data_IF_298053032804
#
_entry.id   IF_298053032804
#
_cell.length_a   1.000
_cell.length_b   1.000
_cell.length_c   1.000
_cell.angle_alpha   90.00
_cell.angle_beta   90.00
_cell.angle_gamma   90.00
#
_symmetry.space_group_name_H-M   'P 1'
#
loop_
_entity.id
_entity.type
_entity.pdbx_description
1 polymer ?
#
# COMPACT_ATOMS: atom_id res chain seq x y z
N UNK A 1 0.83 -2.36 15.50
CA UNK A 1 2.69 -2.53 15.44
C UNK A 1 2.17 -1.69 13.77
N UNK A 2 3.33 -1.03 13.43
CA UNK A 2 3.73 -0.50 12.12
C UNK A 2 4.40 -1.48 11.23
N UNK A 3 3.78 -1.84 10.21
CA UNK A 3 4.89 -2.75 8.99
C UNK A 3 4.64 -1.74 8.28
N UNK A 4 5.82 -1.69 7.62
CA UNK A 4 6.32 -1.39 5.96
C UNK A 4 6.55 -1.93 4.67
N UNK A 5 5.81 -1.71 3.98
CA UNK A 5 6.13 -2.14 2.61
C UNK A 5 7.10 -1.03 1.85
N UNK A 6 7.68 -2.06 1.15
CA UNK A 6 8.61 -1.16 0.11
C UNK A 6 8.78 -1.96 -1.36
N UNK A 7 8.41 -0.82 -2.35
CA UNK A 7 8.73 -2.04 -3.74
C UNK A 7 10.10 -1.57 -4.70
N UNK A 8 10.78 -1.75 -4.06
CA UNK A 8 11.97 -1.09 -4.95
C UNK A 8 13.12 -2.03 -6.22
N UNK A 9 13.43 -0.94 -7.08
CA UNK A 9 13.83 -1.60 -8.87
C UNK A 9 15.16 -2.17 -8.35
N UNK A 10 15.92 -2.69 -8.96
CA UNK A 10 17.48 -2.88 -8.79
C UNK A 10 18.29 -2.11 -9.57
N UNK A 11 17.90 -1.77 -10.20
CA UNK A 11 18.49 -0.30 -11.14
C UNK A 11 18.35 1.49 -10.24
N UNK A 12 17.78 1.26 -9.35
CA UNK A 12 17.01 2.77 -8.68
C UNK A 12 17.75 2.66 -7.19
N UNK A 13 18.97 4.02 -7.26
CA UNK A 13 19.96 4.41 -6.31
C UNK A 13 18.75 4.86 -4.96
N UNK A 14 17.43 5.25 -5.92
CA UNK A 14 16.43 5.75 -4.48
C UNK A 14 15.64 4.75 -4.05
N UNK A 15 16.18 3.47 -3.86
CA UNK A 15 15.45 2.35 -3.40
C UNK A 15 15.74 2.72 -1.65
N UNK A 16 16.94 3.15 -1.47
CA UNK A 16 16.91 3.09 0.30
C UNK A 16 16.08 3.96 0.19
N UNK A 17 16.06 5.42 0.01
CA UNK A 17 14.87 6.29 0.81
C UNK A 17 13.42 6.24 1.06
N UNK A 18 13.25 5.12 0.26
CA UNK A 18 12.02 4.58 0.80
C UNK A 18 11.98 3.79 2.24
N UNK A 19 12.84 2.90 2.54
CA UNK A 19 12.69 1.79 3.17
C UNK A 19 13.21 2.95 4.68
N UNK A 20 14.35 4.17 4.36
CA UNK A 20 14.84 4.91 5.24
C UNK A 20 13.66 5.40 6.13
N UNK A 21 12.72 6.20 4.74
CA UNK A 21 11.47 6.77 5.40
C UNK A 21 10.24 5.85 6.20
N UNK A 22 10.40 4.85 5.75
CA UNK A 22 9.44 3.13 6.39
C UNK A 22 10.20 3.38 8.14
N UNK A 23 11.22 3.23 8.35
CA UNK A 23 12.21 3.46 9.54
C UNK A 23 11.86 4.52 10.00
N UNK A 24 12.00 5.58 9.54
CA UNK A 24 11.31 6.95 10.49
C UNK A 24 9.99 7.23 10.81
N UNK A 25 9.05 6.80 9.80
CA UNK A 25 7.77 6.37 10.63
C UNK A 25 7.09 5.49 11.25
N UNK A 26 8.85 4.83 11.74
CA UNK A 26 8.30 4.23 12.82
C UNK A 26 7.95 2.56 12.43
N UNK A 27 8.14 1.98 11.49
CA UNK A 27 7.97 0.43 11.16
C UNK A 27 8.73 -0.29 11.30
N UNK A 28 8.29 -1.43 12.50
CA UNK A 28 8.53 -2.13 13.49
C UNK A 28 9.16 -3.64 12.07
N UNK A 29 8.66 -3.51 11.18
CA UNK A 29 8.91 -4.94 10.13
C UNK A 29 8.47 -4.35 8.93
N UNK A 30 9.69 -4.27 7.84
CA UNK A 30 9.83 -3.78 6.61
C UNK A 30 9.42 -4.79 5.22
N UNK A 31 9.18 -5.18 4.85
CA UNK A 31 8.63 -5.95 3.53
C UNK A 31 9.55 -5.29 2.43
N UNK A 32 10.67 -5.49 1.85
CA UNK A 32 11.38 -5.10 0.58
C UNK A 32 11.08 -6.15 -0.39
N UNK A 33 10.30 -5.53 -1.52
CA UNK A 33 10.08 -6.37 -2.50
C UNK A 33 10.67 -5.62 -3.71
N UNK A 34 11.96 -6.76 -4.31
CA UNK A 34 13.00 -6.26 -5.32
C UNK A 34 12.01 -6.46 -6.52
N UNK A 35 11.74 -5.75 -7.44
CA UNK A 35 11.90 -5.88 -8.68
C UNK A 35 12.94 -6.23 -9.76
N UNK A 36 13.51 -7.45 -10.40
CA UNK A 36 14.49 -7.67 -11.01
C UNK A 36 13.85 -7.83 -12.37
N UNK A 37 13.63 -7.20 -13.20
CA UNK A 37 12.88 -7.13 -14.85
C UNK A 37 11.11 -7.27 -14.93
N UNK A 38 11.08 -8.03 -16.12
CA UNK A 38 9.37 -8.00 -15.96
C UNK A 38 8.47 -9.12 -14.64
N UNK A 39 8.78 -9.47 -14.24
CA UNK A 39 8.60 -9.97 -12.71
C UNK A 39 7.22 -9.20 -12.28
N UNK A 40 6.09 -9.96 -12.38
CA UNK A 40 4.55 -9.42 -12.00
C UNK A 40 4.43 -10.63 -10.60
N UNK A 41 5.29 -11.31 -10.37
CA UNK A 41 4.70 -11.97 -8.76
C UNK A 41 5.13 -10.98 -7.48
N UNK A 42 4.62 -10.65 -6.47
CA UNK A 42 4.30 -9.96 -5.46
C UNK A 42 4.46 -11.15 -3.44
N UNK A 43 5.37 -12.07 -4.04
CA UNK A 43 6.05 -12.67 -3.04
C UNK A 43 5.86 -11.86 -1.31
N UNK A 44 6.76 -10.64 -1.63
CA UNK A 44 6.82 -9.95 -0.17
C UNK A 44 5.20 -9.55 0.26
N UNK A 45 5.02 -9.05 -0.37
CA UNK A 45 3.61 -8.05 -0.35
C UNK A 45 2.51 -9.33 0.06
N UNK A 46 2.51 -10.64 -0.49
CA UNK A 46 1.95 -11.10 0.06
C UNK A 46 2.50 -11.91 1.40
N UNK A 47 3.49 -12.06 1.59
CA UNK A 47 3.68 -12.62 3.19
C UNK A 47 3.64 -11.04 3.99
N UNK A 48 3.84 -9.77 3.88
CA UNK A 48 3.37 -8.76 4.48
C UNK A 48 2.13 -9.15 5.06
N UNK A 49 1.02 -9.45 3.84
CA UNK A 49 -0.76 -9.20 4.17
C UNK A 49 -1.07 -10.31 4.80
N UNK A 50 -0.11 -11.40 4.71
CA UNK A 50 -0.53 -12.61 5.61
C UNK A 50 -0.13 -12.21 7.37
N UNK A 51 0.75 -11.39 7.45
CA UNK A 51 1.39 -11.10 8.56
C UNK A 51 0.68 -10.42 9.53
N UNK A 52 -0.17 -8.91 8.81
CA UNK A 52 -0.81 -7.97 9.38
C UNK A 52 -2.15 -8.74 10.28
N UNK A 53 -2.43 -8.12 11.42
CA UNK A 53 -3.24 -8.53 12.18
C UNK A 53 -4.05 -7.26 12.76
N UNK A 54 -5.31 -7.21 13.04
CA UNK A 54 -6.45 -6.54 13.33
C UNK A 54 -5.27 -5.52 14.54
N UNK A 55 -5.56 -4.38 14.21
CA UNK A 55 -5.23 -3.66 15.03
C UNK A 55 -3.79 -3.08 14.58
N UNK A 56 -3.04 -3.61 13.01
CA UNK A 56 -1.54 -3.40 12.76
C UNK A 56 -2.40 -2.10 11.93
N UNK A 57 -0.92 -1.42 11.60
CA UNK A 57 -1.35 -0.64 10.40
C UNK A 57 -0.25 -0.86 9.38
N UNK A 58 -0.51 -1.07 7.55
CA UNK A 58 0.00 -0.82 6.77
C UNK A 58 0.92 0.32 6.36
N UNK A 59 2.07 0.49 6.47
CA UNK A 59 2.86 1.84 6.02
C UNK A 59 3.13 1.78 4.57
N UNK A 60 3.02 2.29 3.50
CA UNK A 60 3.95 2.55 2.49
C UNK A 60 4.48 3.74 2.22
N UNK A 61 5.71 3.98 1.39
CA UNK A 61 5.90 5.24 1.01
C UNK A 61 4.84 5.81 0.30
N UNK A 62 4.63 5.62 -1.06
CA UNK A 62 3.66 5.86 -2.03
C UNK A 62 2.53 5.16 -2.12
N UNK A 63 1.47 5.38 -3.07
CA UNK A 63 0.58 4.62 -3.34
C UNK A 63 0.68 3.76 -4.41
N UNK A 64 1.55 4.39 -5.39
CA UNK A 64 2.32 3.54 -6.47
C UNK A 64 3.22 2.77 -5.82
N UNK A 65 3.82 2.19 -5.14
CA UNK A 65 4.18 1.46 -4.61
C UNK A 65 3.62 0.27 -4.26
N UNK A 66 2.41 -0.12 -3.88
CA UNK A 66 1.48 -1.04 -3.48
C UNK A 66 0.67 -1.54 -4.32
N UNK A 67 -0.47 -0.66 -5.23
CA UNK A 67 -1.03 -0.73 -5.99
C UNK A 67 -0.86 -0.95 -7.39
N UNK A 68 -0.77 -1.73 -8.34
CA UNK A 68 -0.65 -1.43 -9.99
C UNK A 68 -1.56 -0.91 -10.61
N UNK A 69 -2.56 -0.46 -10.03
CA UNK A 69 -3.80 -0.07 -10.76
C UNK A 69 -4.84 1.30 -9.96
N UNK A 70 -5.56 1.95 -9.78
CA UNK A 70 -6.40 2.20 -8.57
C UNK A 70 -7.25 1.39 -8.33
N UNK A 71 -7.50 0.27 -9.15
CA UNK A 71 -8.17 -0.77 -8.74
C UNK A 71 -7.56 -1.70 -7.87
N UNK A 72 -6.43 -2.24 -7.96
CA UNK A 72 -5.43 -2.93 -7.36
C UNK A 72 -5.22 -2.87 -5.64
N UNK A 73 -5.07 -0.92 -5.67
CA UNK A 73 -4.82 -0.30 -4.50
C UNK A 73 -5.93 -0.69 -3.56
N UNK A 74 -7.55 0.05 -4.42
CA UNK A 74 -8.55 -0.14 -3.79
C UNK A 74 -8.97 -1.42 -2.99
N UNK A 75 -8.55 -2.54 -3.85
CA UNK A 75 -8.82 -3.74 -3.18
C UNK A 75 -8.56 -4.15 -2.30
N UNK A 76 -6.82 -4.02 -2.20
CA UNK A 76 -5.95 -4.25 -0.99
C UNK A 76 -6.47 -3.26 0.06
N UNK A 77 -6.78 -2.34 0.30
CA UNK A 77 -6.83 -1.35 0.92
C UNK A 77 -8.04 -1.53 2.20
N UNK A 78 -9.10 -2.15 1.00
CA UNK A 78 -10.60 -2.59 1.29
C UNK A 78 -10.47 -3.77 1.88
N UNK A 79 -9.35 -4.80 1.62
CA UNK A 79 -9.02 -6.05 2.38
C UNK A 79 -8.83 -5.45 3.87
N UNK A 80 -7.73 -4.94 3.81
CA UNK A 80 -7.57 -4.50 5.02
C UNK A 80 -8.23 -3.74 5.95
N UNK A 81 -9.50 -2.77 5.52
CA UNK A 81 -10.41 -2.11 6.31
C UNK A 81 -11.32 -2.95 6.84
N UNK A 82 -11.69 -4.37 6.09
CA UNK A 82 -12.22 -5.38 6.84
C UNK A 82 -11.92 -6.54 7.57
N UNK A 83 -10.52 -6.20 7.70
CA UNK A 83 -10.13 -6.83 8.83
C UNK A 83 -9.08 -6.02 9.48
N UNK A 84 -9.63 -4.63 9.81
CA UNK A 84 -10.06 -4.07 11.06
C UNK A 84 -7.99 -3.37 11.15
N UNK A 85 -7.62 -3.54 9.88
CA UNK A 85 -5.98 -3.05 9.52
C UNK A 85 -5.94 -1.70 9.46
N UNK A 86 -5.14 -0.77 9.39
CA UNK A 86 -5.06 0.37 9.17
C UNK A 86 -4.18 0.80 8.14
N UNK A 87 -4.24 1.60 7.07
CA UNK A 87 -3.59 2.00 5.97
C UNK A 87 -3.17 3.15 6.32
N UNK A 88 -1.91 3.89 5.53
CA UNK A 88 -1.20 4.79 5.46
C UNK A 88 -0.40 4.90 4.38
N UNK A 89 -0.10 6.28 3.86
CA UNK A 89 1.15 6.42 2.79
C UNK A 89 1.68 7.93 3.32
N UNK A 90 3.13 7.75 3.11
CA UNK A 90 3.67 8.53 4.28
C UNK A 90 3.79 9.87 2.86
N UNK A 91 3.63 9.91 1.56
CA UNK A 91 3.75 11.00 0.72
C UNK A 91 2.62 11.41 0.29
N UNK A 92 1.77 10.72 0.44
CA UNK A 92 0.06 11.51 0.26
C UNK A 92 -0.43 11.90 1.24
N UNK A 93 -0.36 11.23 2.45
CA UNK A 93 -0.47 12.09 4.06
C UNK A 93 -1.97 11.16 3.91
N UNK A 94 -2.25 9.82 3.23
CA UNK A 94 -3.44 9.47 3.47
C UNK A 94 -3.19 8.79 4.99
N UNK A 95 -4.37 8.44 5.62
CA UNK A 95 -3.97 7.66 7.22
C UNK A 95 -5.75 7.07 7.38
N UNK A 96 -6.11 5.91 6.83
CA UNK A 96 -7.15 5.16 6.99
C UNK A 96 -7.67 4.74 8.62
N UNK A 97 -6.62 5.29 9.69
CA UNK A 97 -6.89 5.15 10.57
C UNK A 97 -7.74 6.62 11.58
N UNK A 98 -7.66 7.43 10.20
CA UNK A 98 -8.72 9.08 10.38
C UNK A 98 -9.21 8.81 9.74
N UNK A 99 -11.10 9.59 10.67
CA UNK A 99 -12.08 9.85 9.23
C UNK A 99 -11.86 10.28 8.36
N UNK A 100 -11.08 11.49 8.37
CA UNK A 100 -10.54 11.75 6.83
C UNK A 100 -9.96 11.33 6.17
N UNK A 101 -9.07 10.20 6.19
CA UNK A 101 -8.30 9.49 5.24
C UNK A 101 -9.32 8.35 5.11
N UNK A 102 -10.05 7.87 5.52
CA UNK A 102 -11.37 7.12 5.23
C UNK A 102 -12.00 7.34 4.10
N UNK A 103 -12.66 8.80 4.29
CA UNK A 103 -13.38 9.29 3.21
C UNK A 103 -12.64 9.51 2.41
N UNK A 104 -11.50 10.08 1.71
CA UNK A 104 -10.54 9.97 1.18
C UNK A 104 -10.35 8.82 -0.17
N UNK A 105 -10.16 7.91 0.66
CA UNK A 105 -10.10 6.48 0.38
C UNK A 105 -11.33 5.77 -0.35
N UNK A 106 -12.58 5.87 0.43
CA UNK A 106 -13.69 5.44 -0.36
C UNK A 106 -14.13 6.53 -1.41
N UNK A 107 -13.87 7.60 -1.47
CA UNK A 107 -13.63 8.21 -2.83
C UNK A 107 -12.85 7.86 -3.91
N UNK A 108 -11.69 7.29 -3.58
CA UNK A 108 -10.95 6.63 -4.56
C UNK A 108 -11.40 5.26 -5.20
N UNK A 109 -12.35 4.55 -3.93
CA UNK A 109 -13.13 3.20 -3.94
C UNK A 109 -14.07 3.76 -5.08
N UNK A 110 -14.89 4.55 -4.58
CA UNK A 110 -16.06 4.91 -5.88
C UNK A 110 -15.44 5.20 -7.17
N UNK A 111 -14.59 6.05 -7.21
CA UNK A 111 -13.85 6.19 -8.60
C UNK A 111 -13.56 5.70 -9.53
N UNK A 112 -12.88 4.24 -8.67
CA UNK A 112 -11.94 3.00 -9.87
C UNK A 112 -13.02 1.88 -9.78
N UNK A 113 -14.34 2.03 -9.65
CA UNK A 113 -15.79 1.28 -9.86
C UNK A 113 -16.48 2.00 -11.38
N UNK A 114 -16.40 3.44 -11.11
CA UNK A 114 -17.21 4.44 -11.77
C UNK A 114 -16.32 3.95 -13.22
N UNK A 115 -14.57 4.25 -13.51
CA UNK A 115 -14.12 3.64 -14.09
C UNK A 115 -13.95 2.16 -14.78
N UNK A 116 -14.52 1.32 -14.29
CA UNK A 116 -14.72 0.24 -14.54
C UNK A 116 -16.23 0.05 -15.09
N UNK A 117 -17.24 0.50 -14.68
CA UNK A 117 -18.43 0.52 -15.59
C UNK A 117 -18.08 1.31 -17.10
N UNK A 118 -17.46 2.33 -17.05
CA UNK A 118 -17.30 3.21 -18.11
C UNK A 118 -16.15 2.02 -19.38
N UNK A 119 -15.17 1.38 -18.78
CA UNK A 119 -14.79 0.44 -19.47
C UNK A 119 -15.72 -1.06 -20.00
N UNK A 120 -16.37 -0.63 -19.57
CA UNK A 120 -17.09 -2.31 -19.52
C UNK A 120 -18.87 -2.04 -20.30
N UNK A 121 -19.36 -0.51 -20.74
CA UNK A 121 -19.91 -0.11 -22.25
C UNK A 121 -19.38 -0.17 -23.13
#
# INVERSE_FOLDING_TARGET
MLIGYARVSTADQQANLQVDALREAGCESIYEEVVSGVSRARPRLEECLRHLRQGDTLIVWRLDRLGRSLKDLVAIVSDLERQKIGFQSLTESIDTTTAGGKLIFHIFGSLAEFERSLLSE
#
